data_IF_105429500676
#
_entry.id   IF_105429500676
#
_cell.length_a   1.000
_cell.length_b   1.000
_cell.length_c   1.000
_cell.angle_alpha   90.00
_cell.angle_beta   90.00
_cell.angle_gamma   90.00
#
_symmetry.space_group_name_H-M   'P 1'
#
loop_
_entity.id
_entity.type
_entity.pdbx_description
1 polymer ?
#
# COMPACT_ATOMS: atom_id res chain seq x y z
N UNK A 1 32.66 13.49 8.09
CA UNK A 1 30.88 13.41 8.40
C UNK A 1 30.68 11.66 8.04
N UNK A 2 30.53 11.24 9.25
CA UNK A 2 29.87 10.07 9.66
C UNK A 2 28.70 9.84 8.94
N UNK A 3 28.08 9.42 7.64
CA UNK A 3 27.38 8.94 6.84
C UNK A 3 26.01 8.74 7.75
N UNK A 4 25.61 9.09 8.90
CA UNK A 4 24.03 7.99 10.07
C UNK A 4 23.39 8.26 8.61
N UNK A 5 23.21 7.37 7.92
CA UNK A 5 21.79 6.98 7.02
C UNK A 5 21.23 5.48 8.30
N UNK A 6 20.08 5.31 8.76
CA UNK A 6 19.42 4.67 9.20
C UNK A 6 19.05 3.53 8.11
N UNK A 7 19.53 2.68 8.07
CA UNK A 7 19.23 1.36 7.51
C UNK A 7 17.78 1.73 7.17
N UNK A 8 16.92 1.53 6.42
CA UNK A 8 15.14 1.57 6.41
C UNK A 8 14.75 0.31 5.54
N UNK A 9 14.37 -0.99 6.52
CA UNK A 9 14.23 -1.95 5.84
C UNK A 9 13.06 -2.52 5.57
N UNK A 10 12.21 -1.72 6.03
CA UNK A 10 10.84 -1.56 5.59
C UNK A 10 10.24 -0.96 4.34
N UNK A 11 11.05 0.37 3.97
CA UNK A 11 11.45 0.71 2.60
C UNK A 11 12.28 -0.15 1.69
N UNK A 12 13.21 -1.04 1.57
CA UNK A 12 13.89 -2.04 1.25
C UNK A 12 13.12 -3.04 0.68
N UNK A 13 12.45 -3.82 1.75
CA UNK A 13 11.65 -4.74 1.99
C UNK A 13 10.23 -4.47 0.71
N UNK A 14 9.73 -3.33 0.85
CA UNK A 14 8.29 -2.69 0.00
C UNK A 14 9.19 -2.66 -1.34
N UNK A 15 10.59 -2.22 -2.03
CA UNK A 15 10.61 -1.91 -3.46
C UNK A 15 10.66 -3.29 -3.70
N UNK A 16 11.36 -4.43 -2.94
CA UNK A 16 11.38 -6.19 -3.21
C UNK A 16 10.12 -6.20 -3.86
N UNK A 17 8.72 -6.57 -2.40
CA UNK A 17 7.48 -6.68 -3.13
C UNK A 17 7.16 -6.03 -3.69
N UNK A 18 7.59 -4.71 -4.52
CA UNK A 18 6.42 -4.13 -5.66
C UNK A 18 7.42 -4.75 -6.08
N UNK A 19 8.49 -4.91 -6.97
CA UNK A 19 9.08 -5.56 -7.61
C UNK A 19 8.64 -6.93 -8.59
N UNK A 20 8.46 -8.04 -7.59
CA UNK A 20 8.20 -9.02 -7.22
C UNK A 20 6.41 -9.26 -7.81
N UNK A 21 5.49 -7.90 -7.02
CA UNK A 21 4.10 -7.94 -7.35
C UNK A 21 3.72 -7.12 -8.53
N UNK A 22 4.54 -6.60 -8.91
CA UNK A 22 4.25 -6.03 -10.47
C UNK A 22 5.10 -7.32 -11.92
N UNK A 23 6.06 -7.94 -11.45
CA UNK A 23 6.35 -8.88 -12.46
C UNK A 23 5.14 -9.91 -12.25
N UNK A 24 4.66 -10.01 -11.17
CA UNK A 24 3.47 -11.38 -11.32
C UNK A 24 2.31 -10.71 -11.87
N UNK A 25 2.14 -9.72 -11.61
CA UNK A 25 1.06 -8.76 -12.32
C UNK A 25 1.23 -8.93 -13.71
N UNK A 26 2.19 -8.30 -14.25
CA UNK A 26 2.78 -8.38 -15.45
C UNK A 26 2.64 -9.65 -16.11
N UNK A 27 2.97 -10.74 -15.45
CA UNK A 27 2.78 -12.15 -15.97
C UNK A 27 1.25 -12.88 -16.20
N UNK A 28 0.91 -12.37 -15.18
CA UNK A 28 -0.63 -12.90 -15.34
C UNK A 28 -1.27 -12.12 -16.31
N UNK A 29 -1.36 -10.77 -16.52
CA UNK A 29 -2.00 -9.60 -17.73
C UNK A 29 -1.92 -10.40 -18.91
N UNK A 30 -0.62 -11.15 -19.34
CA UNK A 30 0.06 -11.49 -20.43
C UNK A 30 -0.77 -12.43 -20.69
N UNK A 31 -1.04 -13.65 -19.44
CA UNK A 31 -1.55 -14.80 -19.71
C UNK A 31 -3.16 -14.57 -19.91
N UNK A 32 -3.39 -13.06 -19.14
CA UNK A 32 -5.04 -13.13 -19.63
C UNK A 32 -5.44 -12.42 -21.37
N UNK A 33 -4.57 -11.85 -21.75
CA UNK A 33 -4.64 -11.22 -22.97
C UNK A 33 -4.40 -12.33 -23.92
N UNK A 34 -3.64 -13.30 -23.54
CA UNK A 34 -3.75 -14.66 -24.62
C UNK A 34 -4.90 -15.45 -24.59
N UNK A 35 -5.30 -15.45 -23.80
CA UNK A 35 -7.06 -16.14 -23.13
C UNK A 35 -8.14 -15.11 -23.74
N UNK A 36 -7.98 -13.73 -23.80
CA UNK A 36 -9.11 -12.51 -24.41
C UNK A 36 -9.00 -12.52 -25.50
N UNK A 37 -8.17 -13.30 -26.23
CA UNK A 37 -8.89 -12.85 -28.14
C UNK A 37 -10.12 -13.52 -28.31
N UNK A 38 -10.55 -14.40 -27.59
CA UNK A 38 -12.06 -15.36 -27.71
C UNK A 38 -13.08 -14.82 -27.18
N UNK A 39 -13.30 -14.13 -25.82
CA UNK A 39 -14.56 -14.28 -25.31
C UNK A 39 -14.11 -12.50 -25.07
N UNK A 40 -15.79 -11.99 -25.88
CA UNK A 40 -16.67 -10.84 -24.71
C UNK A 40 -16.30 -9.67 -23.64
N UNK A 41 -16.64 -8.28 -24.59
CA UNK A 41 -17.36 -6.92 -23.55
C UNK A 41 -16.82 -6.53 -22.22
N UNK A 42 -16.93 -7.99 -21.34
CA UNK A 42 -16.93 -7.51 -19.46
C UNK A 42 -15.58 -6.83 -18.78
N UNK A 43 -16.00 -5.98 -18.49
CA UNK A 43 -14.90 -5.38 -17.37
C UNK A 43 -14.09 -6.01 -16.48
N UNK A 44 -12.81 -6.13 -16.50
CA UNK A 44 -11.82 -7.72 -15.93
C UNK A 44 -12.51 -7.60 -14.31
N UNK A 45 -12.45 -6.61 -13.68
CA UNK A 45 -13.25 -6.44 -12.37
C UNK A 45 -14.17 -5.22 -11.85
N UNK A 46 -15.32 -5.55 -11.22
CA UNK A 46 -16.32 -4.34 -10.58
C UNK A 46 -15.74 -3.76 -9.67
N UNK A 47 -15.77 -2.34 -9.49
CA UNK A 47 -15.33 -1.73 -8.03
C UNK A 47 -16.38 -2.42 -7.05
N UNK A 48 -16.03 -2.55 -6.04
CA UNK A 48 -16.60 -2.41 -4.89
C UNK A 48 -16.51 -2.04 -3.92
N UNK A 49 -17.14 -1.50 -2.33
CA UNK A 49 -16.67 -1.50 -0.64
C UNK A 49 -16.66 -2.77 -0.27
N UNK A 50 -15.46 -3.06 0.51
CA UNK A 50 -15.35 -4.00 1.60
C UNK A 50 -16.75 -4.14 2.17
N UNK A 51 -16.37 -5.45 3.10
CA UNK A 51 -17.30 -5.88 3.91
C UNK A 51 -16.95 -4.99 5.26
N UNK A 52 -17.84 -5.02 6.00
CA UNK A 52 -17.10 -4.51 7.54
C UNK A 52 -16.15 -5.92 8.34
N UNK A 53 -16.73 -6.86 7.84
CA UNK A 53 -15.39 -8.12 7.93
C UNK A 53 -14.26 -8.18 7.79
N UNK A 54 -14.13 -7.66 6.28
CA UNK A 54 -12.95 -7.19 5.55
C UNK A 54 -12.19 -6.50 5.68
N UNK A 55 -12.91 -5.01 6.36
CA UNK A 55 -12.42 -4.00 6.92
C UNK A 55 -12.11 -4.52 7.87
N UNK A 56 -12.21 -4.50 9.23
CA UNK A 56 -12.07 -4.94 10.07
C UNK A 56 -10.61 -6.17 10.28
N UNK A 57 -10.42 -7.06 9.53
CA UNK A 57 -9.70 -8.04 9.14
C UNK A 57 -8.61 -7.07 8.35
N UNK A 58 -9.11 -6.23 7.70
CA UNK A 58 -7.76 -5.20 7.09
C UNK A 58 -6.74 -4.41 7.89
N UNK A 59 -7.40 -3.69 8.31
CA UNK A 59 -7.46 -3.00 10.09
C UNK A 59 -6.60 -3.95 10.85
N UNK A 60 -6.70 -4.96 11.54
CA UNK A 60 -6.44 -5.98 12.45
C UNK A 60 -5.35 -6.33 11.73
N UNK A 61 -5.09 -7.23 10.15
CA UNK A 61 -3.93 -7.64 9.70
C UNK A 61 -3.02 -5.77 9.86
N UNK A 62 -3.03 -4.68 9.78
CA UNK A 62 -2.30 -3.74 9.56
C UNK A 62 -1.82 -3.19 10.63
N UNK A 63 -2.69 -3.26 11.78
CA UNK A 63 -1.99 -2.92 13.28
C UNK A 63 -1.14 -4.20 13.97
N UNK A 64 -1.45 -5.77 13.43
CA UNK A 64 -0.96 -6.52 13.88
C UNK A 64 0.66 -7.31 13.55
N UNK A 65 0.29 -6.62 12.02
CA UNK A 65 1.22 -6.91 11.05
C UNK A 65 2.55 -5.76 11.08
N UNK A 66 2.20 -4.59 11.40
CA UNK A 66 3.06 -3.57 12.23
C UNK A 66 4.14 -3.84 13.03
N UNK A 67 2.85 -4.22 14.21
CA UNK A 67 3.66 -4.68 15.62
C UNK A 67 4.86 -5.71 15.55
N UNK A 68 4.51 -6.74 14.69
CA UNK A 68 5.20 -7.74 14.04
C UNK A 68 6.23 -7.73 13.15
N UNK A 69 6.09 -6.34 12.13
CA UNK A 69 7.07 -6.33 11.24
C UNK A 69 8.18 -5.34 11.98
N UNK A 70 7.86 -4.22 13.18
CA UNK A 70 8.63 -3.67 13.69
C UNK A 70 9.89 -4.64 14.48
N UNK A 71 9.42 -5.47 15.26
CA UNK A 71 10.17 -6.90 16.38
C UNK A 71 10.97 -7.57 14.99
N UNK A 72 10.26 -7.95 13.79
CA UNK A 72 11.13 -8.48 12.91
C UNK A 72 12.84 -7.61 12.07
N UNK A 73 11.74 -6.57 11.78
CA UNK A 73 12.93 -5.44 11.67
C UNK A 73 14.14 -5.23 12.79
N UNK A 74 13.97 -5.01 13.95
CA UNK A 74 14.72 -5.13 15.01
C UNK A 74 15.93 -6.20 15.11
N UNK A 75 15.55 -7.31 15.57
CA UNK A 75 16.11 -9.20 15.27
C UNK A 75 16.64 -8.79 13.84
N UNK A 76 16.48 -8.55 12.97
CA UNK A 76 17.44 -8.55 11.60
C UNK A 76 18.53 -7.31 12.28
N UNK A 77 18.22 -6.66 12.64
CA UNK A 77 19.75 -5.86 12.68
C UNK A 77 20.45 -6.01 14.04
N UNK A 78 19.63 -7.11 15.18
CA UNK A 78 20.56 -7.56 16.40
C UNK A 78 22.06 -7.62 16.07
N UNK A 79 22.96 -7.00 16.38
CA UNK A 79 24.32 -7.22 15.79
C UNK A 79 25.22 -5.91 15.68
N UNK A 80 24.69 -4.93 15.40
CA UNK A 80 24.65 -3.87 15.53
C UNK A 80 24.09 -2.82 16.20
N UNK A 81 24.47 -1.72 17.12
CA UNK A 81 23.86 -1.12 18.06
C UNK A 81 22.59 -0.46 16.97
N UNK A 82 21.64 -0.83 17.24
CA UNK A 82 19.80 -0.53 16.72
C UNK A 82 19.95 0.77 16.49
N UNK A 83 19.45 1.03 15.48
CA UNK A 83 19.42 2.76 14.89
C UNK A 83 17.87 2.96 15.81
N UNK A 84 17.09 1.90 16.13
CA UNK A 84 16.11 1.42 16.60
C UNK A 84 15.51 2.35 17.81
N UNK A 85 16.54 2.49 18.85
CA UNK A 85 16.87 2.56 20.36
C UNK A 85 17.03 4.02 20.45
N UNK A 86 17.75 4.53 19.56
CA UNK A 86 18.11 5.89 19.36
C UNK A 86 17.03 7.21 19.69
N UNK A 87 17.12 8.50 19.93
CA UNK A 87 15.86 8.99 19.91
C UNK A 87 14.96 9.31 18.95
N UNK A 88 14.96 8.42 17.79
CA UNK A 88 14.20 8.97 16.77
C UNK A 88 13.39 7.16 16.73
N UNK A 89 13.45 6.51 18.02
CA UNK A 89 12.56 4.99 17.96
C UNK A 89 11.40 5.31 17.32
N UNK A 90 10.36 5.98 16.92
CA UNK A 90 9.49 6.49 15.96
C UNK A 90 9.31 5.89 14.62
N UNK A 91 10.94 6.39 14.42
CA UNK A 91 11.17 5.88 12.75
C UNK A 91 10.76 4.43 12.22
N UNK A 92 11.47 3.28 13.38
CA UNK A 92 11.40 2.21 13.16
C UNK A 92 9.97 1.66 12.84
N UNK A 93 8.63 2.51 13.74
CA UNK A 93 7.61 2.33 13.61
C UNK A 93 7.17 3.14 12.92
N UNK A 94 7.24 4.25 12.20
CA UNK A 94 6.96 4.73 10.29
C UNK A 94 7.36 3.76 9.48
N UNK A 95 8.61 2.80 9.49
CA UNK A 95 9.11 2.04 8.72
C UNK A 95 8.09 0.69 8.69
N UNK A 96 8.04 -0.21 9.49
CA UNK A 96 7.14 -0.80 9.71
C UNK A 96 5.20 -0.58 9.45
N UNK A 97 4.86 0.53 9.73
CA UNK A 97 3.77 0.82 9.34
C UNK A 97 3.50 0.78 7.44
N UNK A 98 4.66 2.03 7.08
CA UNK A 98 4.30 2.06 5.44
C UNK A 98 4.14 0.62 5.05
N UNK A 99 5.54 -0.18 4.93
CA UNK A 99 5.47 -1.29 4.65
C UNK A 99 4.47 -1.96 4.86
N UNK A 100 4.02 -2.43 5.97
CA UNK A 100 2.49 -3.55 6.05
C UNK A 100 1.36 -2.54 5.14
N UNK A 101 1.21 -1.44 5.42
CA UNK A 101 0.25 -0.81 5.03
C UNK A 101 0.24 -0.61 3.63
N UNK A 102 1.47 -0.71 2.54
CA UNK A 102 1.83 -1.35 1.62
C UNK A 102 1.28 -2.35 1.05
N UNK A 103 1.66 -3.57 1.78
CA UNK A 103 0.85 -4.54 1.31
C UNK A 103 -0.32 -4.51 1.47
N UNK A 104 -1.14 -4.03 2.29
CA UNK A 104 -2.73 -4.03 2.72
C UNK A 104 -3.16 -3.56 1.26
N UNK A 105 -2.86 -2.00 1.26
CA UNK A 105 -3.29 -1.08 0.15
C UNK A 105 -3.01 -2.01 -1.03
N UNK A 106 -2.11 -3.04 -1.56
CA UNK A 106 -1.45 -3.50 -2.96
C UNK A 106 -2.47 -5.08 -2.98
N UNK A 107 -2.66 -5.24 -1.77
CA UNK A 107 -4.20 -6.84 -1.20
C UNK A 107 -5.04 -5.72 -2.11
N UNK A 108 -6.23 -4.88 -1.25
CA UNK A 108 -7.14 -4.24 -1.40
C UNK A 108 -7.40 -4.04 -2.46
N UNK A 109 -6.26 -3.26 -3.35
CA UNK A 109 -6.45 -2.87 -5.41
C UNK A 109 -6.61 -4.59 -5.94
N UNK A 110 -6.03 -5.24 -5.53
CA UNK A 110 -6.02 -6.86 -6.31
C UNK A 110 -7.49 -7.38 -5.56
N UNK A 111 -8.13 -7.24 -4.94
CA UNK A 111 -9.53 -7.15 -4.75
C UNK A 111 -10.52 -6.82 -5.49
N UNK A 112 -9.91 -5.54 -6.18
CA UNK A 112 -10.66 -4.24 -6.72
C UNK A 112 -11.68 -3.44 -5.51
N UNK A 113 -11.38 -3.40 -4.26
CA UNK A 113 -11.56 -2.58 -2.75
C UNK A 113 -11.70 -1.32 -3.06
N UNK A 114 -12.48 -0.62 -3.08
CA UNK A 114 -12.51 0.85 -2.96
C UNK A 114 -11.89 1.18 -1.63
N UNK A 115 -11.69 0.72 -0.97
CA UNK A 115 -10.71 0.66 0.60
C UNK A 115 -9.26 0.90 0.33
N UNK A 116 -8.57 0.43 -0.51
CA UNK A 116 -6.90 0.48 -1.29
C UNK A 116 -7.20 2.26 -0.95
N UNK A 117 -7.75 2.82 -2.13
CA UNK A 117 -7.12 4.41 -2.19
C UNK A 117 -7.38 5.07 -0.83
N UNK A 118 -8.22 4.66 0.41
CA UNK A 118 -7.72 5.30 1.57
C UNK A 118 -6.80 4.32 2.18
N UNK A 119 -6.43 3.32 2.24
CA UNK A 119 -5.21 3.12 2.71
C UNK A 119 -4.02 3.58 2.05
N UNK A 120 -3.59 4.03 0.85
CA UNK A 120 -2.68 4.51 0.33
C UNK A 120 -2.22 5.89 0.49
N UNK A 121 -3.70 6.71 1.18
CA UNK A 121 -4.10 7.56 1.90
C UNK A 121 -3.11 7.94 2.97
N UNK A 122 -3.60 7.30 3.91
CA UNK A 122 -3.29 6.66 5.41
C UNK A 122 -1.65 6.22 4.99
N UNK A 123 -1.04 5.21 4.55
CA UNK A 123 0.11 5.18 4.07
C UNK A 123 1.14 6.18 3.74
N UNK A 124 0.63 7.26 3.08
CA UNK A 124 1.41 8.87 2.46
C UNK A 124 1.11 9.66 3.56
N UNK A 125 0.71 9.69 4.62
CA UNK A 125 -0.36 10.88 5.46
C UNK A 125 1.09 10.40 6.68
N UNK A 126 2.00 9.47 6.78
CA UNK A 126 3.42 8.64 7.59
C UNK A 126 4.70 9.12 6.82
N UNK A 127 4.14 8.45 5.31
CA UNK A 127 5.17 8.06 4.64
C UNK A 127 5.84 9.45 3.98
N UNK A 128 5.15 10.46 3.91
CA UNK A 128 5.84 11.80 3.32
C UNK A 128 6.32 12.63 4.68
N UNK A 129 5.67 12.88 5.79
CA UNK A 129 6.82 13.23 7.06
C UNK A 129 7.92 12.04 7.76
N UNK A 130 7.50 10.81 7.20
CA UNK A 130 8.91 10.18 7.68
C UNK A 130 9.99 10.33 6.57
N UNK A 131 9.71 10.40 5.13
CA UNK A 131 10.39 10.68 3.87
C UNK A 131 11.29 12.06 4.37
N UNK A 132 10.99 12.69 4.80
CA UNK A 132 11.60 14.22 5.28
C UNK A 132 12.48 14.14 6.40
N UNK A 133 11.98 13.41 7.93
CA UNK A 133 12.71 13.13 8.76
C UNK A 133 13.91 12.19 8.69
N UNK A 134 14.01 11.48 7.32
CA UNK A 134 14.90 10.50 7.20
C UNK A 134 15.90 11.24 5.97
N UNK A 135 15.81 12.34 5.99
CA UNK A 135 16.53 13.00 4.75
C UNK A 135 16.36 11.84 3.31
N UNK A 136 15.36 11.71 3.23
CA UNK A 136 14.97 10.35 1.87
C UNK A 136 14.05 11.81 1.31
N UNK A 137 14.69 13.11 0.82
CA UNK A 137 13.48 13.92 0.57
C UNK A 137 12.91 13.57 -1.28
N UNK A 138 13.81 12.98 -2.35
CA UNK A 138 13.40 12.38 -3.32
C UNK A 138 12.49 11.50 -3.04
N UNK A 139 11.73 10.72 -2.10
CA UNK A 139 11.40 10.01 -2.10
C UNK A 139 9.92 10.46 -1.32
N UNK A 140 10.01 11.42 -0.52
CA UNK A 140 9.30 12.13 0.06
C UNK A 140 8.42 12.90 -0.92
N UNK A 141 9.02 13.66 -1.79
CA UNK A 141 8.39 14.48 -2.96
C UNK A 141 7.62 13.65 -4.33
N UNK A 142 8.21 12.18 -4.08
CA UNK A 142 7.60 11.26 -5.04
C UNK A 142 6.19 10.97 -4.33
N UNK A 143 6.37 10.66 -2.46
CA UNK A 143 5.22 10.37 -2.23
C UNK A 143 3.91 11.69 -2.47
N UNK A 144 4.13 12.51 -2.35
CA UNK A 144 3.62 13.92 -2.16
C UNK A 144 2.81 13.83 -3.60
N UNK A 145 3.30 13.10 -5.00
CA UNK A 145 2.54 13.18 -6.83
C UNK A 145 1.99 12.36 -6.70
N UNK A 146 2.12 11.05 -6.00
CA UNK A 146 1.57 9.70 -5.85
C UNK A 146 -0.16 10.25 -5.07
N UNK A 147 -0.01 10.72 -3.74
CA UNK A 147 -0.79 11.17 -2.98
C UNK A 147 -1.51 11.84 -3.60
N UNK A 148 -1.32 13.14 -4.34
CA UNK A 148 -2.27 13.70 -5.33
C UNK A 148 -3.00 12.93 -6.01
N UNK A 149 -1.78 11.58 -7.30
CA UNK A 149 -2.58 10.96 -8.05
C UNK A 149 -4.10 9.98 -7.33
N UNK A 150 -3.51 10.01 -5.86
CA UNK A 150 -4.52 8.61 -5.43
C UNK A 150 -5.89 9.24 -4.55
N UNK A 151 -5.92 10.94 -5.04
CA UNK A 151 -6.85 11.60 -4.43
C UNK A 151 -8.12 11.77 -5.73
N UNK A 152 -7.12 11.75 -7.03
CA UNK A 152 -7.83 11.90 -8.38
C UNK A 152 -8.42 10.69 -8.37
N UNK A 153 -7.63 9.83 -8.31
CA UNK A 153 -7.89 8.25 -8.83
C UNK A 153 -9.33 7.68 -7.75
N UNK A 154 -9.22 7.99 -6.22
CA UNK A 154 -10.52 7.98 -5.73
C UNK A 154 -11.71 8.60 -5.98
N UNK A 155 -11.32 10.02 -6.63
CA UNK A 155 -12.39 10.88 -6.56
C UNK A 155 -13.68 9.90 -8.19
N UNK A 156 -12.58 9.63 -8.96
CA UNK A 156 -13.21 8.93 -9.99
C UNK A 156 -13.60 7.28 -9.84
N UNK A 157 -12.94 6.46 -9.46
CA UNK A 157 -13.57 5.92 -8.68
C UNK A 157 -14.74 5.70 -8.04
N UNK A 158 -15.22 6.33 -7.22
CA UNK A 158 -16.29 6.70 -6.43
C UNK A 158 -17.42 7.17 -7.29
N UNK A 159 -16.89 7.63 -8.06
CA UNK A 159 -17.99 8.32 -9.25
C UNK A 159 -18.75 7.14 -9.94
N UNK A 160 -17.97 6.38 -10.66
CA UNK A 160 -18.06 5.47 -10.97
C UNK A 160 -18.98 4.37 -10.05
N UNK A 161 -18.51 3.52 -9.22
CA UNK A 161 -19.08 3.31 -8.11
C UNK A 161 -20.54 3.95 -7.94
N UNK A 162 -20.61 4.78 -7.28
CA UNK A 162 -22.30 5.54 -7.76
C UNK A 162 -22.79 5.56 -9.12
N UNK A 163 -22.38 5.46 -9.77
CA UNK A 163 -22.88 5.77 -11.19
C UNK A 163 -23.81 3.90 -11.05
N UNK A 164 -22.82 3.20 -11.34
CA UNK A 164 -23.21 1.62 -11.09
C UNK A 164 -24.42 1.75 -10.01
N UNK A 165 -24.48 2.07 -8.90
CA UNK A 165 -25.47 1.96 -7.51
C UNK A 165 -27.14 2.80 -8.46
N UNK A 166 -26.75 4.09 -8.91
CA UNK A 166 -27.59 4.72 -8.97
C UNK A 166 -28.51 3.97 -10.79
N UNK A 167 -27.79 3.39 -11.40
CA UNK A 167 -28.41 2.94 -12.48
C UNK A 167 -28.79 0.77 -12.26
N UNK A 168 -28.84 0.29 -11.16
CA UNK A 168 -29.14 -0.70 -10.77
C UNK A 168 -30.47 -0.68 -10.52
N UNK A 169 -31.73 -1.50 -10.73
CA UNK A 169 -32.60 -1.55 -10.32
C UNK A 169 -32.76 -2.24 -8.93
N UNK A 170 -33.82 -1.06 -8.49
CA UNK A 170 -34.26 -2.19 -6.88
C UNK A 170 -34.89 -3.34 -6.72
N UNK A 171 -34.11 -4.10 -5.61
CA UNK A 171 -35.03 -5.07 -5.54
C UNK A 171 -36.00 -5.04 -5.25
N UNK A 172 -36.29 -6.12 -6.52
CA UNK A 172 -38.45 -5.66 -6.00
C UNK A 172 -38.48 -7.36 -4.58
#
# INVERSE_FOLDING_TARGET
>A
GTDTRVPLFGQAGRQVFFIVTSAYGWWRWQQHRARKHAETDQPAVTPRWATTNERLAMVAFWLVGTIIARFVFQAILDGNPSPYWTPQWWFAWCDAWVFVGSIVATYAMARAWNEFWLAWIVVDLVGVPFGFATDYVPTAVMYIFYGLFVLYGFSQWVKVTRRERAGSPAPG
#
